data_IF_498663719755
#
_entry.id   IF_498663719755
#
_cell.length_a   1.000
_cell.length_b   1.000
_cell.length_c   1.000
_cell.angle_alpha   90.00
_cell.angle_beta   90.00
_cell.angle_gamma   90.00
#
_symmetry.space_group_name_H-M   'P 1'
#
loop_
_entity.id
_entity.type
_entity.pdbx_description
1 polymer ?
#
# COMPACT_ATOMS: atom_id res chain seq x y z
N UNK A 1 -12.61 -0.90 -14.78
CA UNK A 1 -13.25 0.31 -14.84
C UNK A 1 -14.58 -0.63 -16.41
N UNK A 2 -14.12 0.39 -17.19
CA UNK A 2 -15.04 -0.17 -18.71
C UNK A 2 -15.97 -1.75 -18.05
N UNK A 3 -14.90 -2.60 -17.91
CA UNK A 3 -15.60 -4.17 -17.82
C UNK A 3 -16.38 -4.44 -16.53
N UNK A 4 -16.21 -3.61 -15.48
CA UNK A 4 -17.09 -3.32 -14.63
C UNK A 4 -18.54 -3.06 -15.03
N UNK A 5 -18.68 -1.98 -15.27
CA UNK A 5 -19.75 -1.38 -15.89
C UNK A 5 -20.66 -2.34 -16.70
N UNK A 6 -20.03 -3.11 -17.83
CA UNK A 6 -20.48 -4.05 -18.86
C UNK A 6 -21.38 -5.38 -17.72
N UNK A 7 -21.19 -5.63 -16.69
CA UNK A 7 -21.69 -6.55 -15.66
C UNK A 7 -22.91 -5.41 -15.10
N UNK A 8 -23.74 -4.24 -15.23
CA UNK A 8 -24.57 -3.98 -14.71
C UNK A 8 -25.94 -4.12 -15.83
N UNK A 9 -27.09 -4.94 -14.96
CA UNK A 9 -28.37 -5.52 -15.32
C UNK A 9 -29.09 -4.51 -16.37
N UNK A 10 -28.95 -3.25 -16.40
CA UNK A 10 -29.37 -2.00 -17.16
C UNK A 10 -28.35 -1.29 -17.91
N UNK A 11 -27.16 -1.86 -18.71
CA UNK A 11 -26.25 -0.84 -19.25
C UNK A 11 -26.36 0.32 -19.74
N UNK A 12 -26.25 1.57 -19.46
CA UNK A 12 -26.63 3.10 -19.90
C UNK A 12 -26.08 3.19 -21.00
N UNK A 13 -26.28 3.86 -22.15
CA UNK A 13 -26.06 4.27 -23.34
C UNK A 13 -24.05 4.84 -23.18
N UNK A 14 -23.46 4.61 -24.30
CA UNK A 14 -21.90 4.66 -24.26
C UNK A 14 -21.76 6.05 -23.97
N UNK A 15 -22.83 7.33 -23.96
CA UNK A 15 -22.05 8.24 -23.48
C UNK A 15 -22.08 8.73 -22.18
N UNK A 16 -23.17 7.90 -21.51
CA UNK A 16 -23.48 7.92 -19.56
C UNK A 16 -22.48 7.04 -19.26
N UNK A 17 -21.68 5.86 -20.10
CA UNK A 17 -20.59 4.96 -19.58
C UNK A 17 -19.69 5.83 -19.43
N UNK A 18 -19.00 6.44 -20.37
CA UNK A 18 -17.88 7.05 -20.79
C UNK A 18 -17.97 8.37 -19.76
N UNK A 19 -19.23 9.33 -19.28
CA UNK A 19 -19.18 9.74 -18.29
C UNK A 19 -19.07 9.21 -17.01
N UNK A 20 -19.60 8.72 -16.51
CA UNK A 20 -19.62 7.73 -14.92
C UNK A 20 -17.87 7.18 -15.16
N UNK A 21 -17.39 6.59 -16.42
CA UNK A 21 -15.68 6.25 -16.27
C UNK A 21 -14.99 7.52 -15.90
N UNK A 22 -15.25 8.59 -16.28
CA UNK A 22 -14.34 9.96 -15.72
C UNK A 22 -14.92 10.31 -14.45
N UNK A 23 -15.95 10.49 -13.97
CA UNK A 23 -16.41 10.82 -12.80
C UNK A 23 -15.31 10.36 -11.74
N UNK A 24 -15.93 8.47 -11.57
CA UNK A 24 -15.14 7.74 -10.78
C UNK A 24 -13.63 7.72 -11.14
N UNK A 25 -12.81 7.83 -12.21
CA UNK A 25 -11.76 8.27 -12.59
C UNK A 25 -10.86 9.29 -11.52
N UNK A 26 -11.45 10.16 -12.06
CA UNK A 26 -11.10 11.65 -11.24
C UNK A 26 -11.55 11.70 -9.38
N UNK A 27 -12.29 11.30 -9.04
CA UNK A 27 -12.77 10.78 -8.04
C UNK A 27 -11.58 10.21 -7.21
N UNK A 28 -11.40 8.79 -7.96
CA UNK A 28 -10.11 7.78 -7.14
C UNK A 28 -9.04 8.49 -7.53
N UNK A 29 -8.60 9.38 -8.08
CA UNK A 29 -7.19 10.08 -8.94
C UNK A 29 -7.29 11.23 -7.73
N UNK A 30 -8.19 12.08 -7.24
CA UNK A 30 -8.52 13.44 -5.97
C UNK A 30 -8.15 12.40 -4.71
N UNK A 31 -8.45 11.58 -4.63
CA UNK A 31 -8.78 11.13 -3.00
C UNK A 31 -7.32 10.35 -2.79
N UNK A 32 -6.79 9.93 -4.06
CA UNK A 32 -5.19 8.97 -4.49
C UNK A 32 -4.62 10.08 -3.58
N UNK A 33 -4.34 11.23 -4.59
CA UNK A 33 -3.32 12.94 -4.10
C UNK A 33 -3.35 13.03 -3.04
N UNK A 34 -4.68 13.46 -2.23
CA UNK A 34 -4.64 13.64 -0.89
C UNK A 34 -4.20 13.33 0.05
N UNK A 35 -4.56 11.65 -0.08
CA UNK A 35 -3.61 10.78 0.83
C UNK A 35 -2.07 10.85 0.97
N UNK A 36 -1.49 10.65 -0.35
CA UNK A 36 0.47 11.06 -0.94
C UNK A 36 0.52 12.51 -0.55
N UNK A 37 -0.41 13.62 -0.68
CA UNK A 37 0.22 14.80 -0.03
C UNK A 37 0.16 14.96 1.53
N UNK A 38 -0.58 14.27 2.17
CA UNK A 38 -0.52 13.78 3.69
C UNK A 38 0.61 13.11 3.67
N UNK A 39 1.09 11.98 3.18
CA UNK A 39 2.14 11.69 3.35
C UNK A 39 3.21 11.98 3.30
N UNK A 40 3.37 12.65 2.23
CA UNK A 40 4.73 12.98 1.34
C UNK A 40 5.84 13.76 2.24
N UNK A 41 5.54 14.47 3.32
CA UNK A 41 6.98 14.99 4.03
C UNK A 41 6.97 13.95 4.74
N UNK A 42 6.22 12.98 5.34
CA UNK A 42 7.02 12.03 6.57
C UNK A 42 8.12 10.71 5.52
N UNK A 43 7.20 10.98 4.02
CA UNK A 43 8.24 10.18 3.09
C UNK A 43 9.53 10.23 3.11
N UNK A 44 9.30 11.47 2.99
CA UNK A 44 10.60 12.17 2.20
C UNK A 44 11.69 12.39 3.65
N UNK A 45 11.08 12.45 5.06
CA UNK A 45 11.80 12.56 6.13
C UNK A 45 11.98 11.02 6.51
N UNK A 46 11.23 10.19 6.25
CA UNK A 46 11.75 8.60 6.15
C UNK A 46 13.16 7.95 5.30
N UNK A 47 12.82 8.92 4.07
CA UNK A 47 13.98 7.91 2.58
C UNK A 47 15.05 9.21 3.25
N UNK A 48 15.17 10.14 3.82
CA UNK A 48 16.25 10.86 4.20
C UNK A 48 17.08 9.45 5.26
N UNK A 49 16.46 8.60 5.66
CA UNK A 49 17.44 8.40 6.98
C UNK A 49 17.42 6.36 6.62
N UNK A 50 16.08 6.15 5.91
CA UNK A 50 15.99 4.77 5.74
C UNK A 50 15.87 4.39 4.65
N UNK A 51 16.41 3.40 3.85
CA UNK A 51 16.10 2.41 2.80
C UNK A 51 14.65 2.59 2.65
N UNK A 52 13.81 2.53 1.57
CA UNK A 52 12.65 2.36 1.69
C UNK A 52 12.39 1.14 0.64
N UNK A 53 11.42 0.40 0.93
CA UNK A 53 10.63 -0.67 -0.60
C UNK A 53 9.36 -0.61 -0.36
N UNK A 54 8.82 -0.66 -1.56
CA UNK A 54 7.67 -0.61 -1.79
C UNK A 54 7.00 -1.71 -2.02
N UNK A 55 6.30 -2.82 -1.23
CA UNK A 55 6.06 -3.88 -1.39
C UNK A 55 4.06 -4.13 -1.22
N UNK A 56 3.54 -4.64 -3.06
CA UNK A 56 2.24 -4.28 -3.47
C UNK A 56 2.17 -5.08 -4.25
N UNK A 57 0.40 -5.99 -3.65
CA UNK A 57 -0.51 -6.00 -4.75
C UNK A 57 -0.99 -5.74 -5.59
N UNK A 58 -0.40 -5.29 -7.06
CA UNK A 58 -0.91 -4.52 -7.55
C UNK A 58 -0.89 -5.13 -8.84
N UNK A 59 -0.96 -4.51 -10.31
CA UNK A 59 -1.20 -4.47 -11.60
C UNK A 59 -0.13 -4.79 -12.66
N UNK A 60 0.72 -4.31 -12.31
CA UNK A 60 1.97 -4.33 -13.09
C UNK A 60 2.48 -2.80 -13.35
N UNK A 61 1.97 -1.79 -12.85
CA UNK A 61 1.75 -0.57 -13.21
C UNK A 61 2.43 0.33 -11.83
N UNK A 62 2.37 -0.16 -11.03
CA UNK A 62 2.97 0.73 -10.12
C UNK A 62 3.96 1.71 -10.01
N UNK A 63 5.24 1.40 -10.91
CA UNK A 63 5.81 2.54 -10.93
C UNK A 63 5.62 3.53 -11.70
N UNK A 64 4.78 3.47 -12.90
CA UNK A 64 4.01 4.43 -13.78
C UNK A 64 3.04 5.31 -12.08
N UNK A 65 2.55 4.95 -12.14
CA UNK A 65 1.43 4.86 -10.81
C UNK A 65 2.47 6.20 -9.85
N UNK A 66 3.41 5.48 -9.24
CA UNK A 66 4.34 6.42 -8.62
C UNK A 66 5.36 7.19 -9.21
N UNK A 67 5.39 7.24 -10.40
CA UNK A 67 6.15 8.54 -11.03
C UNK A 67 4.90 9.77 -10.87
N UNK A 68 4.06 9.56 -11.52
CA UNK A 68 2.61 10.54 -11.79
C UNK A 68 2.49 11.06 -10.30
N UNK A 69 2.60 10.69 -9.58
CA UNK A 69 2.76 11.23 -7.70
C UNK A 69 3.82 11.72 -7.17
N UNK A 70 5.01 11.79 -8.13
CA UNK A 70 6.15 11.81 -7.66
C UNK A 70 6.76 11.69 -6.77
N UNK A 71 6.60 10.67 -6.60
CA UNK A 71 6.75 9.81 -5.28
C UNK A 71 7.84 8.53 -5.53
N UNK A 72 8.36 8.17 -6.97
CA UNK A 72 8.83 7.05 -7.05
C UNK A 72 10.34 6.72 -6.37
N UNK A 73 10.55 8.06 -6.33
CA UNK A 73 12.30 8.50 -6.05
C UNK A 73 12.57 7.94 -4.62
N UNK A 74 11.45 7.92 -3.66
CA UNK A 74 11.68 7.77 -2.13
C UNK A 74 11.60 5.94 -2.29
N UNK A 75 11.47 5.46 -2.89
CA UNK A 75 11.84 3.87 -2.65
C UNK A 75 13.20 3.53 -3.73
N UNK A 76 13.95 2.76 -3.06
CA UNK A 76 14.77 1.81 -3.31
C UNK A 76 14.44 1.01 -4.47
N UNK A 77 13.55 0.53 -4.31
CA UNK A 77 12.95 -0.60 -5.64
C UNK A 77 10.99 -0.80 -5.21
N UNK A 78 10.74 -1.45 -6.13
CA UNK A 78 9.25 -2.04 -6.04
C UNK A 78 9.32 -3.94 -6.03
N UNK A 79 8.42 -4.29 -5.18
CA UNK A 79 8.10 -5.39 -5.30
C UNK A 79 6.63 -5.62 -5.56
N UNK A 80 6.19 -5.87 -6.81
CA UNK A 80 4.70 -5.92 -7.24
C UNK A 80 4.45 -7.31 -7.73
N UNK A 81 3.16 -7.55 -6.78
CA UNK A 81 2.59 -8.96 -7.42
C UNK A 81 2.79 -9.82 -8.53
N UNK A 82 1.90 -8.86 -9.29
CA UNK A 82 1.75 -8.94 -10.80
C UNK A 82 3.03 -9.11 -11.34
N UNK A 83 4.12 -8.70 -11.60
CA UNK A 83 5.73 -8.68 -12.09
C UNK A 83 6.14 -9.94 -11.25
N UNK A 84 6.13 -10.84 -9.89
CA UNK A 84 7.07 -11.82 -9.47
C UNK A 84 6.20 -12.41 -9.29
N UNK A 85 5.15 -12.81 -9.41
CA UNK A 85 4.15 -14.08 -9.76
C UNK A 85 3.28 -14.53 -8.19
N UNK A 86 4.34 -13.35 -7.12
CA UNK A 86 3.72 -13.64 -5.91
C UNK A 86 2.86 -12.88 -5.11
N UNK A 87 1.68 -13.34 -4.68
CA UNK A 87 0.53 -12.18 -3.61
C UNK A 87 0.78 -12.46 -1.99
N UNK A 88 0.41 -11.19 -1.95
CA UNK A 88 -0.02 -10.89 0.16
C UNK A 88 -1.15 -11.74 0.09
N UNK A 89 -1.48 -12.62 0.89
CA UNK A 89 -0.65 -12.70 2.55
C UNK A 89 0.80 -13.76 2.34
N UNK A 90 1.14 -14.47 0.74
CA UNK A 90 1.92 -15.21 0.92
C UNK A 90 3.49 -14.07 1.42
N UNK A 91 3.85 -14.95 2.93
CA UNK A 91 5.14 -13.97 3.32
C UNK A 91 6.30 -13.78 2.37
N UNK A 92 6.66 -14.76 1.43
CA UNK A 92 7.66 -14.76 0.39
C UNK A 92 7.73 -13.32 -0.54
N UNK A 93 6.40 -12.83 -0.66
CA UNK A 93 6.35 -11.03 -1.12
C UNK A 93 6.97 -10.52 -0.23
N UNK A 94 7.08 -10.30 1.08
CA UNK A 94 8.09 -9.78 1.54
C UNK A 94 9.30 -9.98 2.17
N UNK A 95 9.51 -11.25 2.02
CA UNK A 95 11.03 -11.58 1.90
C UNK A 95 11.78 -11.31 0.66
N UNK A 96 11.39 -11.23 -0.84
CA UNK A 96 11.99 -10.95 -1.84
C UNK A 96 12.27 -8.95 -1.37
N UNK A 97 11.43 -8.44 -0.75
CA UNK A 97 11.30 -6.95 -0.20
C UNK A 97 12.89 -7.00 0.66
N UNK A 98 12.99 -7.94 1.80
CA UNK A 98 13.75 -7.98 2.41
C UNK A 98 15.00 -8.08 1.75
N UNK A 99 15.49 -9.33 1.13
CA UNK A 99 16.35 -9.61 0.05
C UNK A 99 16.75 -8.76 -0.75
N UNK A 100 16.18 -7.41 -1.14
CA UNK A 100 16.63 -6.63 -1.97
C UNK A 100 16.86 -5.58 -1.16
N UNK A 101 16.64 -5.21 -0.16
CA UNK A 101 17.43 -4.28 1.25
C UNK A 101 18.96 -4.48 1.46
N UNK A 102 18.98 -6.07 1.02
CA UNK A 102 20.01 -6.50 1.90
C UNK A 102 20.28 -6.24 3.00
N UNK A 103 19.36 -6.80 4.04
CA UNK A 103 18.78 -7.00 5.40
C UNK A 103 18.24 -8.15 5.68
N UNK A 104 18.47 -8.14 6.98
CA UNK A 104 17.94 -9.51 7.97
C UNK A 104 16.23 -9.43 8.30
N UNK A 105 15.30 -10.11 8.51
CA UNK A 105 14.00 -9.91 8.50
C UNK A 105 14.21 -8.96 10.18
N UNK A 106 14.14 -8.93 11.34
CA UNK A 106 14.53 -8.10 12.44
C UNK A 106 15.03 -6.83 12.14
N UNK A 107 15.71 -6.56 10.97
CA UNK A 107 16.07 -4.94 10.73
C UNK A 107 15.25 -4.24 10.00
N UNK A 108 14.17 -5.07 9.49
CA UNK A 108 12.16 -4.43 8.70
C UNK A 108 11.90 -3.87 8.96
N UNK A 109 11.37 -2.49 9.26
CA UNK A 109 9.32 -2.53 9.89
C UNK A 109 9.19 -2.66 8.72
N UNK A 110 7.71 -3.33 8.43
CA UNK A 110 6.85 -3.51 7.74
C UNK A 110 5.31 -2.50 8.08
N UNK A 111 5.08 -1.36 7.00
CA UNK A 111 3.90 -0.57 7.33
C UNK A 111 2.80 -1.08 6.53
N UNK A 112 1.85 -1.15 7.34
CA UNK A 112 0.93 -1.51 6.13
C UNK A 112 -0.83 -1.82 7.16
N UNK A 113 -1.91 -1.55 5.75
CA UNK A 113 -2.99 -1.45 6.40
C UNK A 113 -3.70 -2.84 6.21
N UNK A 114 -3.65 -3.42 6.20
CA UNK A 114 -4.13 -4.94 6.22
C UNK A 114 -3.90 -5.78 7.42
N UNK A 115 -3.91 -5.94 8.45
CA UNK A 115 -3.31 -7.07 9.14
C UNK A 115 -2.97 -8.27 8.98
N UNK A 116 -4.36 -9.20 7.88
CA UNK A 116 -4.29 -10.33 7.46
C UNK A 116 -3.01 -10.09 6.06
N UNK A 117 -3.33 -9.40 5.22
CA UNK A 117 -2.19 -9.25 4.19
C UNK A 117 -1.10 -8.63 4.29
N UNK A 118 -0.75 -7.73 5.58
CA UNK A 118 0.60 -7.02 5.49
C UNK A 118 1.03 -7.81 7.13
N UNK A 119 0.78 -7.70 7.75
CA UNK A 119 0.71 -7.62 9.03
C UNK A 119 1.28 -8.86 9.52
N UNK A 120 0.54 -9.70 9.63
CA UNK A 120 1.10 -11.07 9.88
C UNK A 120 1.85 -11.68 8.97
N UNK A 121 2.05 -11.51 7.53
CA UNK A 121 3.29 -12.24 6.89
C UNK A 121 4.39 -11.80 7.60
N UNK A 122 3.94 -10.28 7.27
CA UNK A 122 5.87 -9.96 8.02
C UNK A 122 6.17 -10.91 8.90
N UNK A 123 5.27 -10.39 10.24
CA UNK A 123 5.17 -10.97 11.38
C UNK A 123 5.74 -12.45 11.61
N UNK A 124 5.45 -13.34 10.37
CA UNK A 124 5.72 -15.11 10.18
C UNK A 124 7.38 -14.51 9.56
N UNK A 125 7.30 -13.90 8.75
CA UNK A 125 8.92 -13.85 8.59
C UNK A 125 10.13 -13.52 9.42
N UNK A 126 9.73 -12.54 10.22
CA UNK A 126 10.43 -12.14 11.20
C UNK A 126 10.57 -10.96 11.33
N UNK A 127 9.97 -9.71 10.34
CA UNK A 127 9.81 -8.44 10.45
C UNK A 127 9.26 -7.93 11.41
N UNK A 128 9.83 -6.68 11.95
CA UNK A 128 8.96 -5.61 12.91
C UNK A 128 7.63 -5.54 11.92
N UNK A 129 6.57 -5.18 12.33
CA UNK A 129 5.19 -4.92 11.97
C UNK A 129 4.50 -3.57 12.64
N UNK A 130 3.79 -2.68 11.92
CA UNK A 130 3.21 -1.60 12.50
C UNK A 130 1.76 -1.69 11.14
N UNK A 131 0.63 -1.57 12.13
CA UNK A 131 -0.63 -1.65 11.09
C UNK A 131 -1.40 -0.08 11.71
N UNK A 132 -1.25 0.13 9.91
CA UNK A 132 -2.06 1.48 9.54
C UNK A 132 -3.46 0.96 9.83
N UNK A 133 -4.05 1.39 10.88
CA UNK A 133 -5.56 1.31 10.91
C UNK A 133 -6.29 1.77 10.25
N UNK A 134 -6.73 2.20 9.10
CA UNK A 134 -7.82 2.77 8.65
C UNK A 134 -9.36 1.97 9.01
N UNK A 135 -10.71 2.67 8.26
CA UNK A 135 -11.94 2.03 8.39
C UNK A 135 -11.68 0.56 7.78
N UNK A 136 -12.12 -0.46 8.54
CA UNK A 136 -12.44 -1.88 7.64
C UNK A 136 -13.48 -1.61 7.08
N UNK A 137 -13.39 -3.04 6.03
CA UNK A 137 -14.71 -2.98 5.10
C UNK A 137 -15.85 -3.52 6.12
N UNK A 138 -15.54 -4.11 6.96
CA UNK A 138 -16.71 -5.09 7.62
C UNK A 138 -16.27 -4.53 8.97
N UNK A 139 -17.33 -5.12 9.78
CA UNK A 139 -17.67 -4.67 11.80
C UNK A 139 -16.37 -5.50 11.69
N UNK A 140 -16.42 -6.70 11.64
CA UNK A 140 -15.25 -7.33 11.93
C UNK A 140 -13.98 -7.01 11.95
N UNK A 141 -13.36 -6.30 11.01
CA UNK A 141 -12.31 -5.74 10.87
C UNK A 141 -11.86 -4.50 11.83
N UNK A 142 -12.85 -3.99 11.73
CA UNK A 142 -13.27 -2.81 12.78
C UNK A 142 -12.84 -3.28 14.32
N UNK A 143 -13.60 -4.47 14.20
CA UNK A 143 -13.12 -4.96 16.01
C UNK A 143 -11.68 -5.88 16.40
N UNK A 144 -10.82 -5.87 15.03
CA UNK A 144 -9.33 -6.02 14.97
C UNK A 144 -8.61 -5.30 15.96
N UNK A 145 -7.89 -5.85 16.22
CA UNK A 145 -6.99 -5.12 17.58
C UNK A 145 -5.17 -5.77 16.91
N UNK A 146 -4.34 -5.07 17.09
CA UNK A 146 -3.02 -5.27 17.05
C UNK A 146 -1.84 -4.60 18.36
N UNK A 147 -1.00 -4.80 19.14
CA UNK A 147 -0.15 -4.21 19.77
C UNK A 147 0.35 -3.24 19.06
N UNK A 148 1.00 -3.15 18.12
CA UNK A 148 1.92 -2.10 16.89
C UNK A 148 0.63 -1.50 16.03
N UNK A 149 -0.32 -0.49 16.57
CA UNK A 149 -1.06 -0.16 15.74
C UNK A 149 -1.23 1.31 15.36
N UNK A 150 -1.29 2.03 14.61
CA UNK A 150 -0.80 3.65 14.20
C UNK A 150 -2.24 3.83 13.78
N UNK A 151 -3.13 5.43 13.28
CA UNK A 151 -3.76 5.32 13.09
C UNK A 151 -3.47 7.09 11.83
N UNK A 152 -2.19 7.02 11.53
CA UNK A 152 -1.96 8.05 10.50
C UNK A 152 -0.24 7.52 10.20
N UNK A 153 -0.28 7.68 9.10
CA UNK A 153 0.90 7.56 8.98
C UNK A 153 2.15 8.42 9.24
N UNK A 154 2.03 9.93 10.19
CA UNK A 154 2.75 10.32 10.53
C UNK A 154 3.38 9.61 12.16
N UNK A 155 2.78 8.80 12.65
CA UNK A 155 3.02 8.69 13.69
C UNK A 155 4.37 7.19 13.69
N UNK A 156 4.59 6.59 12.56
CA UNK A 156 6.18 6.82 11.55
C UNK A 156 6.99 7.06 12.03
N UNK A 157 7.33 7.76 12.15
CA UNK A 157 8.37 8.43 12.42
C UNK A 157 8.90 8.51 14.29
N UNK A 158 7.62 8.31 15.29
CA UNK A 158 7.54 8.39 16.11
C UNK A 158 7.90 6.72 16.57
N UNK A 159 7.95 5.59 15.75
CA UNK A 159 8.21 4.14 16.11
C UNK A 159 9.55 4.02 15.61
N UNK A 160 9.64 4.21 14.34
CA UNK A 160 11.41 3.93 13.94
C UNK A 160 12.57 4.60 14.42
N UNK A 161 11.94 5.53 15.40
CA UNK A 161 13.12 6.16 16.65
C UNK A 161 13.44 5.41 17.58
N UNK A 162 12.60 3.70 17.83
CA UNK A 162 12.54 3.36 18.92
C UNK A 162 13.22 1.82 18.96
N UNK A 163 13.91 1.65 17.43
CA UNK A 163 14.56 0.92 17.01
C UNK A 163 16.14 1.31 16.67
#
# INVERSE_FOLDING_TARGET
MKVEISYLPDKPDAEVQDRWIKEIATYCDDAARECIEEAHTILEQLHERYPMMLVSNFYGNIDEVLRSYGIRHLFKGIIESAVVGVRKPNPTLFKLGVDALELEPDEVLVVGDSLRKDIIPAEQLGCHALWLKGKGWTVEEDLQTHPNTITSITQVTDWVERF
#
